data_IF_281476215550
#
_entry.id   IF_281476215550
#
_cell.length_a   1.000
_cell.length_b   1.000
_cell.length_c   1.000
_cell.angle_alpha   90.00
_cell.angle_beta   90.00
_cell.angle_gamma   90.00
#
_symmetry.space_group_name_H-M   'P 1'
#
loop_
_entity.id
_entity.type
_entity.pdbx_description
1 polymer ?
#
# COMPACT_ATOMS: atom_id res chain seq x y z
N UNK A 1 -1.55 -5.66 11.61
CA UNK A 1 -2.32 -5.17 10.62
C UNK A 1 -2.43 -5.75 9.62
N UNK A 2 -3.41 -5.98 8.76
CA UNK A 2 -3.86 -7.18 7.69
C UNK A 2 -3.71 -6.49 6.09
N UNK A 3 -2.78 -7.12 5.46
CA UNK A 3 -2.50 -5.93 3.83
C UNK A 3 -3.00 -6.81 2.90
N UNK A 4 -4.22 -6.35 2.43
CA UNK A 4 -5.05 -7.40 1.02
C UNK A 4 -3.79 -7.79 0.39
N UNK A 5 -3.38 -9.22 0.29
CA UNK A 5 -2.84 -9.85 -0.53
C UNK A 5 -1.30 -10.22 -0.48
N UNK A 6 -1.34 -9.49 0.73
CA UNK A 6 0.40 -10.06 1.13
C UNK A 6 0.37 -10.53 2.43
N UNK A 7 1.33 -11.24 2.37
CA UNK A 7 1.61 -12.35 3.86
C UNK A 7 2.26 -11.81 4.89
N UNK A 8 2.14 -11.54 6.34
CA UNK A 8 2.41 -10.89 7.19
C UNK A 8 4.27 -10.79 6.84
N UNK A 9 4.87 -9.13 6.65
CA UNK A 9 6.05 -8.98 6.09
C UNK A 9 6.96 -9.75 7.03
N UNK A 10 7.27 -9.87 9.02
CA UNK A 10 7.80 -10.30 9.15
C UNK A 10 7.73 -11.95 9.64
N UNK A 11 7.04 -12.95 8.78
CA UNK A 11 6.14 -14.31 8.89
C UNK A 11 7.53 -14.95 8.19
N UNK A 12 8.31 -14.62 7.29
CA UNK A 12 9.39 -15.44 6.50
C UNK A 12 10.84 -15.03 7.32
N UNK A 13 11.04 -13.98 7.59
CA UNK A 13 11.99 -13.52 8.35
C UNK A 13 13.16 -14.54 9.45
N UNK A 14 14.24 -14.93 8.68
CA UNK A 14 15.31 -15.75 9.56
C UNK A 14 16.63 -15.15 10.35
N UNK A 15 17.28 -15.88 10.91
CA UNK A 15 18.25 -15.44 11.60
C UNK A 15 19.50 -15.21 10.54
N UNK A 16 19.51 -15.81 9.33
CA UNK A 16 20.82 -15.70 8.49
C UNK A 16 19.87 -14.95 7.55
N UNK A 17 20.59 -14.74 6.22
CA UNK A 17 20.19 -13.93 5.10
C UNK A 17 20.53 -14.93 4.15
N UNK A 18 19.11 -15.13 3.83
CA UNK A 18 18.72 -16.12 2.92
C UNK A 18 18.06 -14.96 1.14
N UNK A 19 18.19 -16.28 -0.11
CA UNK A 19 17.46 -15.32 -1.34
C UNK A 19 16.08 -15.69 -0.92
N UNK A 20 15.04 -15.93 0.26
CA UNK A 20 13.96 -15.40 0.47
C UNK A 20 13.72 -14.42 1.82
N UNK A 21 14.75 -14.44 2.42
CA UNK A 21 14.52 -12.79 3.17
C UNK A 21 14.38 -11.14 2.89
N UNK A 22 14.46 -10.74 1.20
CA UNK A 22 14.42 -9.65 0.70
C UNK A 22 12.96 -9.75 -0.17
N UNK A 23 11.64 -8.82 0.44
CA UNK A 23 11.04 -7.88 0.29
C UNK A 23 11.31 -7.93 -1.10
N UNK A 24 10.58 -8.53 -2.56
CA UNK A 24 10.24 -8.32 -3.76
C UNK A 24 9.79 -7.42 -4.50
N UNK A 25 8.50 -7.68 -4.04
CA UNK A 25 7.26 -6.86 -4.92
C UNK A 25 7.80 -5.53 -4.06
N UNK A 26 6.86 -4.08 -5.18
CA UNK A 26 6.92 -2.67 -4.25
C UNK A 26 5.87 -3.04 -3.52
N UNK A 27 4.60 -3.57 -3.31
CA UNK A 27 3.58 -3.76 -2.20
C UNK A 27 4.25 -3.88 -1.21
N UNK A 28 5.15 -5.23 -1.08
CA UNK A 28 5.65 -5.77 0.17
C UNK A 28 6.82 -4.47 0.72
N UNK A 29 7.51 -3.76 -0.05
CA UNK A 29 7.99 -2.46 0.14
C UNK A 29 7.72 -1.64 0.55
N UNK A 30 6.82 -0.81 0.01
CA UNK A 30 5.55 0.38 0.71
C UNK A 30 5.41 -0.30 2.24
N UNK A 31 4.37 -1.55 1.90
CA UNK A 31 3.89 -1.85 3.55
C UNK A 31 4.98 -2.11 4.37
N UNK A 32 6.01 -2.65 4.24
CA UNK A 32 7.38 -2.65 5.01
C UNK A 32 7.65 -1.05 5.93
N UNK A 33 7.75 0.00 4.93
CA UNK A 33 8.04 1.42 5.31
C UNK A 33 6.80 1.91 6.38
N UNK A 34 5.81 1.31 6.30
CA UNK A 34 4.41 1.95 6.64
C UNK A 34 4.21 1.40 7.72
N UNK A 35 4.77 -0.11 8.03
CA UNK A 35 5.17 -1.05 9.46
C UNK A 35 6.10 -0.17 10.29
N UNK A 36 7.39 0.64 9.70
CA UNK A 36 8.17 0.81 10.35
C UNK A 36 8.28 2.34 11.14
N UNK A 37 7.19 3.13 9.93
CA UNK A 37 6.65 5.02 10.75
C UNK A 37 5.93 4.11 11.76
N UNK A 38 4.97 3.14 11.52
CA UNK A 38 4.26 2.37 12.51
C UNK A 38 4.85 2.29 14.02
N UNK A 39 6.01 1.87 13.76
CA UNK A 39 7.12 1.22 14.91
C UNK A 39 7.43 2.13 15.91
N UNK A 40 8.01 2.96 14.97
CA UNK A 40 8.60 4.27 15.65
C UNK A 40 7.77 5.38 16.18
N UNK A 41 6.61 5.32 15.59
CA UNK A 41 5.04 6.30 16.31
C UNK A 41 5.04 5.60 17.65
N UNK A 42 4.88 4.24 17.55
CA UNK A 42 4.53 3.46 18.81
C UNK A 42 5.57 3.65 20.33
N UNK A 43 6.86 4.29 19.41
CA UNK A 43 8.22 3.96 20.24
C UNK A 43 8.16 5.45 20.90
N UNK A 44 7.74 6.52 20.52
CA UNK A 44 7.48 7.75 20.51
C UNK A 44 6.93 8.25 20.99
N UNK A 45 5.57 7.03 21.67
CA UNK A 45 4.51 7.39 21.99
C UNK A 45 3.49 7.89 21.34
N UNK A 46 3.50 8.08 20.12
CA UNK A 46 2.60 9.18 19.01
C UNK A 46 1.64 8.16 19.21
N UNK A 47 -0.05 8.62 18.83
CA UNK A 47 -0.74 8.10 18.23
C UNK A 47 -0.90 7.49 16.79
N UNK A 48 -1.78 7.35 15.79
CA UNK A 48 -1.50 6.95 14.54
C UNK A 48 -2.62 8.33 14.07
N UNK A 49 -3.26 8.79 14.49
CA UNK A 49 -3.59 10.50 13.89
C UNK A 49 -2.34 11.55 14.03
N UNK A 50 -1.18 11.27 14.78
CA UNK A 50 -0.66 11.93 14.99
C UNK A 50 0.96 11.79 13.69
N UNK A 51 0.79 10.38 13.90
CA UNK A 51 1.57 10.10 12.53
C UNK A 51 0.88 10.25 11.47
N UNK A 52 -0.10 10.14 10.90
CA UNK A 52 -1.17 10.77 10.12
C UNK A 52 -0.94 12.45 9.61
N UNK A 53 -1.20 13.24 10.66
CA UNK A 53 -1.00 14.27 10.63
C UNK A 53 0.55 14.97 10.17
N UNK A 54 1.36 14.53 10.89
CA UNK A 54 2.76 14.57 10.18
C UNK A 54 2.95 13.82 8.98
N UNK A 55 2.91 12.95 8.57
CA UNK A 55 2.99 12.58 7.48
C UNK A 55 2.76 13.69 6.49
N UNK A 56 1.14 13.88 6.21
CA UNK A 56 0.59 14.68 5.45
C UNK A 56 1.15 15.96 5.48
N UNK A 57 1.62 16.52 6.64
CA UNK A 57 1.99 18.22 7.04
C UNK A 57 3.46 18.06 6.35
N UNK A 58 4.38 17.12 6.97
CA UNK A 58 5.93 17.16 6.36
C UNK A 58 6.05 16.56 4.78
N UNK A 59 5.20 15.61 4.26
CA UNK A 59 5.53 14.89 2.86
C UNK A 59 4.06 14.80 2.09
N UNK A 60 3.92 16.53 1.75
CA UNK A 60 2.40 16.77 1.13
C UNK A 60 2.40 16.24 -0.20
N UNK A 61 3.47 16.51 -0.77
CA UNK A 61 3.67 15.87 -2.14
C UNK A 61 4.02 14.37 -2.54
N UNK A 62 4.37 13.39 -1.55
CA UNK A 62 4.40 12.38 -1.65
C UNK A 62 3.03 11.60 -0.84
N UNK A 63 2.43 11.91 -0.08
CA UNK A 63 1.15 11.85 0.30
C UNK A 63 0.04 12.00 -0.63
N UNK A 64 0.29 12.80 -1.87
CA UNK A 64 -0.45 12.97 -2.86
C UNK A 64 -0.13 12.05 -3.77
N UNK A 65 0.83 11.86 -4.49
CA UNK A 65 1.33 10.48 -5.07
C UNK A 65 0.94 9.20 -4.66
N UNK A 66 1.17 9.04 -3.34
CA UNK A 66 0.34 7.47 -3.02
C UNK A 66 -0.99 7.49 -2.98
N UNK A 67 -1.35 8.64 -2.69
CA UNK A 67 -3.12 9.02 -2.91
C UNK A 67 -3.70 8.24 -4.44
N UNK A 68 -2.68 8.36 -5.50
CA UNK A 68 -2.86 7.77 -6.76
C UNK A 68 -2.23 6.84 -7.21
N UNK A 69 -1.90 5.94 -6.36
CA UNK A 69 -0.93 4.61 -6.45
C UNK A 69 -1.84 2.75 -6.05
N UNK A 70 -1.69 2.43 -6.97
CA UNK A 70 -2.33 0.90 -6.89
C UNK A 70 -1.48 -0.09 -7.24
N UNK A 71 -1.93 -1.16 -6.37
CA UNK A 71 -0.60 -2.44 -6.68
C UNK A 71 -1.41 -3.47 -7.29
N UNK A 72 -1.27 -4.42 -8.12
CA UNK A 72 -1.65 -5.62 -8.15
C UNK A 72 -1.49 -6.72 -7.71
N UNK A 73 -2.56 -7.73 -8.05
CA UNK A 73 -2.30 -8.97 -6.99
C UNK A 73 -0.98 -9.36 -7.17
N UNK A 74 -0.24 -9.64 -7.66
CA UNK A 74 1.65 -9.90 -8.09
C UNK A 74 2.37 -8.65 -7.10
N UNK A 75 1.72 -7.57 -6.70
CA UNK A 75 2.19 -6.54 -5.64
C UNK A 75 2.86 -5.66 -6.50
N UNK A 76 2.87 -5.49 -8.09
CA UNK A 76 3.63 -4.61 -8.65
C UNK A 76 2.61 -2.86 -8.96
N UNK A 77 3.21 -2.23 -8.80
CA UNK A 77 3.01 -0.72 -8.30
C UNK A 77 2.34 0.28 -9.91
N UNK A 78 1.21 0.46 -9.87
CA UNK A 78 0.45 1.54 -10.58
C UNK A 78 0.41 3.14 -9.97
N UNK A 79 1.13 3.82 -10.90
CA UNK A 79 1.28 5.13 -9.74
C UNK A 79 0.70 6.00 -11.67
N UNK A 80 0.03 7.39 -10.90
CA UNK A 80 -0.10 8.31 -11.76
C UNK A 80 1.04 9.41 -12.55
N UNK A 81 1.71 9.67 -11.24
CA UNK A 81 3.21 10.43 -11.06
C UNK A 81 4.06 9.95 -11.96
N UNK A 82 4.51 10.46 -12.40
CA UNK A 82 5.38 9.62 -13.21
C UNK A 82 6.95 9.58 -12.28
N UNK A 83 7.24 10.56 -11.09
CA UNK A 83 8.26 10.40 -9.84
C UNK A 83 7.71 9.22 -9.17
N UNK A 84 6.95 8.71 -9.08
CA UNK A 84 6.52 7.24 -8.11
C UNK A 84 6.30 5.99 -9.21
N UNK A 85 6.68 5.85 -10.78
CA UNK A 85 6.95 5.06 -11.21
C UNK A 85 7.76 3.99 -11.05
N UNK A 86 7.27 2.70 -10.66
CA UNK A 86 7.96 1.58 -10.47
C UNK A 86 8.98 1.22 -12.04
N UNK A 87 9.94 0.49 -11.38
CA UNK A 87 10.74 -0.35 -12.67
C UNK A 87 10.42 -0.90 -13.76
N UNK A 88 10.46 -0.37 -14.82
CA UNK A 88 9.61 -1.06 -16.59
C UNK A 88 8.71 0.14 -16.41
N UNK A 89 7.45 0.72 -15.91
CA UNK A 89 6.34 0.98 -15.82
C UNK A 89 6.39 2.51 -16.74
N UNK A 90 5.37 2.84 -17.22
CA UNK A 90 5.47 4.24 -17.93
C UNK A 90 4.08 4.49 -17.67
N UNK A 91 3.62 5.65 -18.14
CA UNK A 91 2.04 6.60 -18.04
C UNK A 91 0.98 5.91 -18.42
N UNK A 92 1.02 5.06 -19.65
CA UNK A 92 0.08 4.16 -20.25
C UNK A 92 -0.72 3.33 -19.42
N UNK A 93 0.48 2.71 -18.44
CA UNK A 93 0.32 1.16 -17.77
C UNK A 93 -0.51 2.07 -16.41
N UNK A 94 -0.68 3.06 -16.10
CA UNK A 94 -2.12 3.77 -15.15
C UNK A 94 -3.14 4.17 -15.88
N UNK A 95 -3.48 4.84 -17.25
CA UNK A 95 -3.93 5.23 -18.09
C UNK A 95 -4.95 3.97 -18.62
N UNK A 96 -4.43 2.57 -18.57
CA UNK A 96 -5.16 1.73 -19.19
C UNK A 96 -5.89 0.97 -18.16
N UNK A 97 -5.29 1.15 -16.36
CA UNK A 97 -5.43 0.57 -15.67
C UNK A 97 -6.54 1.36 -15.50
N UNK A 98 -7.22 2.79 -15.02
CA UNK A 98 -7.95 3.56 -15.26
C UNK A 98 -9.49 3.11 -15.93
N UNK A 99 -8.83 3.26 -17.44
CA UNK A 99 -9.89 2.69 -18.14
C UNK A 99 -10.30 0.74 -17.92
N UNK A 100 -9.40 0.41 -17.57
CA UNK A 100 -10.46 -0.90 -16.93
C UNK A 100 -11.02 -1.08 -15.49
N UNK A 101 -10.38 0.07 -14.72
CA UNK A 101 -11.33 0.06 -13.46
C UNK A 101 -12.82 0.65 -13.66
N UNK A 102 -12.72 1.53 -14.89
CA UNK A 102 -13.91 2.28 -15.41
C UNK A 102 -14.63 1.63 -16.45
N UNK A 103 -14.38 0.31 -16.51
CA UNK A 103 -15.60 -0.73 -17.61
C UNK A 103 -15.24 0.21 -18.84
N UNK A 104 -14.14 0.89 -19.73
CA UNK A 104 -13.91 1.32 -20.93
C UNK A 104 -12.97 0.61 -21.57
N UNK A 105 -12.03 -0.70 -20.53
CA UNK A 105 -11.25 -1.59 -20.76
C UNK A 105 -11.91 -2.90 -20.65
N UNK A 106 -11.83 -3.81 -21.34
CA UNK A 106 -12.18 -5.57 -20.84
C UNK A 106 -11.16 -6.15 -20.25
N UNK A 107 -9.99 -5.79 -20.83
CA UNK A 107 -8.58 -6.35 -20.00
C UNK A 107 -7.65 -5.30 -19.38
N UNK A 108 -6.64 -5.77 -18.10
CA UNK A 108 -5.84 -5.03 -17.39
C UNK A 108 -4.24 -4.64 -18.29
N UNK A 109 -3.97 -3.75 -17.84
CA UNK A 109 -2.85 -3.30 -18.87
C UNK A 109 -2.08 -4.69 -18.73
N UNK A 110 -0.98 -4.51 -19.57
CA UNK A 110 -0.30 -5.41 -20.15
C UNK A 110 0.56 -5.56 -19.28
N UNK A 111 0.98 -7.26 -18.74
CA UNK A 111 1.85 -7.80 -17.50
C UNK A 111 1.34 -7.48 -16.22
N UNK A 112 -0.31 -6.85 -15.88
CA UNK A 112 -0.80 -6.78 -14.44
C UNK A 112 -1.79 -7.67 -14.64
N UNK A 113 -2.24 -7.98 -13.20
CA UNK A 113 -3.28 -9.03 -12.89
C UNK A 113 -4.19 -8.49 -11.51
N UNK A 114 -5.60 -8.34 -12.41
CA UNK A 114 -6.71 -8.09 -11.61
C UNK A 114 -6.98 -9.31 -10.18
N UNK A 115 -7.66 -9.00 -8.75
CA UNK A 115 -8.27 -7.97 -8.72
C UNK A 115 -6.92 -6.80 -8.16
N UNK A 116 -6.66 -5.16 -8.34
CA UNK A 116 -5.65 -4.56 -7.66
C UNK A 116 -6.53 -3.55 -6.57
N UNK A 117 -5.47 -3.63 -5.40
CA UNK A 117 -5.90 -2.62 -4.37
C UNK A 117 -4.81 -1.56 -4.14
N UNK A 118 -5.71 -0.42 -3.76
CA UNK A 118 -5.23 0.94 -3.37
C UNK A 118 -5.25 0.93 -1.85
N UNK A 119 -3.94 1.15 -1.15
CA UNK A 119 -3.52 0.71 0.46
C UNK A 119 -4.33 1.97 0.40
N UNK A 120 -4.22 3.19 0.32
CA UNK A 120 -4.26 4.44 0.68
C UNK A 120 -5.75 5.23 0.60
N UNK A 121 -6.40 4.48 -0.21
CA UNK A 121 -8.07 4.26 -0.15
C UNK A 121 -8.41 4.39 1.34
N UNK A 122 -8.73 5.62 1.56
CA UNK A 122 -9.74 6.27 2.97
C UNK A 122 -10.66 4.37 3.50
N UNK A 123 -9.86 3.78 4.10
CA UNK A 123 -10.63 2.93 5.05
C UNK A 123 -12.13 3.56 5.44
N UNK A 124 -13.19 3.49 5.67
CA UNK A 124 -14.19 3.81 5.96
C UNK A 124 -14.13 3.39 7.80
N UNK A 125 -14.04 4.44 8.16
CA UNK A 125 -13.49 3.73 9.90
C UNK A 125 -14.72 3.49 10.04
N UNK A 126 -15.25 2.01 10.13
CA UNK A 126 -16.42 1.41 10.71
C UNK A 126 -16.10 1.44 11.88
N UNK A 127 -16.46 2.57 12.77
CA UNK A 127 -16.32 2.37 14.23
C UNK A 127 -16.83 1.06 15.16
N UNK A 128 -15.98 0.57 15.74
CA UNK A 128 -15.98 -0.53 16.37
C UNK A 128 -17.23 -0.95 17.60
N UNK A 129 -18.30 -0.87 17.03
CA UNK A 129 -18.94 -1.38 17.86
C UNK A 129 -18.81 -1.84 18.83
N UNK A 130 -19.12 -0.85 20.56
CA UNK A 130 -18.54 -1.47 21.90
C UNK A 130 -19.53 -2.91 21.67
N UNK A 131 -18.86 -3.88 21.88
CA UNK A 131 -19.51 -4.95 22.55
C UNK A 131 -20.48 -4.71 23.87
N UNK A 132 -21.41 -4.86 24.00
CA UNK A 132 -22.37 -4.52 25.85
C UNK A 132 -21.54 -6.00 26.42
N UNK A 133 -21.13 -5.49 27.18
CA UNK A 133 -20.72 -6.68 28.30
C UNK A 133 -22.02 -7.10 28.91
N UNK A 134 -22.93 -7.76 28.58
CA UNK A 134 -23.44 -8.14 29.61
C UNK A 134 -23.48 -9.00 30.06
N UNK A 135 -23.39 -9.01 31.99
CA UNK A 135 -24.43 -9.84 32.92
C UNK A 135 -23.22 -11.18 33.34
#
# INVERSE_FOLDING_TARGET
MEWPGLKPLAGHLKSAWEYGTPLRTEYERRSALVELDALVAVWLGMSADELIAIHKARYAILADRESEMWFDAEGRQLAKDSYAFGHGRTKEHYEQYMAFENKERTEPPEGYTAPSTRPSAKRKCVPRTPTSRSG
#
